data_IF_728747981245
#
_entry.id   IF_728747981245
#
_cell.length_a   1.000
_cell.length_b   1.000
_cell.length_c   1.000
_cell.angle_alpha   90.00
_cell.angle_beta   90.00
_cell.angle_gamma   90.00
#
_symmetry.space_group_name_H-M   'P 1'
#
loop_
_entity.id
_entity.type
_entity.pdbx_description
1 polymer ?
#
# COMPACT_ATOMS: atom_id res chain seq x y z
N UNK A 1 2.31 27.08 -0.65
CA UNK A 1 2.49 24.97 -1.16
C UNK A 1 3.48 24.33 -0.26
N UNK A 2 3.09 23.03 -0.03
CA UNK A 2 3.95 21.94 0.68
C UNK A 2 4.60 21.08 -0.37
N UNK A 3 5.87 20.56 0.12
CA UNK A 3 6.50 19.63 -0.88
C UNK A 3 6.60 18.36 0.34
N UNK A 4 5.92 17.30 -0.35
CA UNK A 4 6.05 16.04 0.58
C UNK A 4 7.11 15.48 -0.28
N UNK A 5 7.86 14.34 0.46
CA UNK A 5 9.02 13.60 0.20
C UNK A 5 8.86 12.44 0.42
N UNK A 6 8.39 11.64 -0.53
CA UNK A 6 8.57 10.37 0.20
C UNK A 6 9.72 9.24 -0.88
N UNK A 7 10.67 8.75 0.34
CA UNK A 7 12.40 8.51 -0.34
C UNK A 7 12.09 6.80 -0.66
N UNK A 8 10.92 6.18 -0.03
CA UNK A 8 10.57 4.88 -0.37
C UNK A 8 9.34 4.51 -0.10
N UNK A 9 8.62 4.77 -1.64
CA UNK A 9 7.20 4.92 -1.96
C UNK A 9 6.73 3.18 -2.16
N UNK A 10 5.58 3.14 -2.04
CA UNK A 10 5.37 1.53 -2.54
C UNK A 10 3.50 1.72 -3.15
N UNK A 11 3.66 0.59 -3.61
CA UNK A 11 2.11 -0.23 -4.10
C UNK A 11 1.78 -0.54 -3.15
N UNK A 12 0.65 -0.03 -1.83
CA UNK A 12 0.20 -0.76 -0.78
C UNK A 12 -1.43 -1.24 -1.58
N UNK A 13 -0.96 -3.07 -1.27
CA UNK A 13 -1.70 -3.51 -1.74
C UNK A 13 -2.64 -4.46 -0.57
N UNK A 14 -4.26 -4.68 -0.82
CA UNK A 14 -4.62 -5.24 0.45
C UNK A 14 -5.34 -6.01 -0.05
N UNK A 15 -5.47 -7.70 0.44
CA UNK A 15 -6.06 -8.54 0.20
C UNK A 15 -6.82 -9.33 1.32
N UNK A 16 -8.19 -8.44 0.98
CA UNK A 16 -9.35 -8.99 2.54
C UNK A 16 -9.43 -10.58 2.37
N UNK A 17 -9.34 -11.25 3.37
CA UNK A 17 -9.71 -12.74 3.59
C UNK A 17 -10.65 -12.93 4.66
N UNK A 18 -11.28 -13.41 4.95
CA UNK A 18 -12.26 -13.70 5.75
C UNK A 18 -11.18 -14.53 6.97
N UNK A 19 -10.64 -15.36 6.83
CA UNK A 19 -9.46 -16.42 7.28
C UNK A 19 -8.41 -16.41 6.52
N UNK A 20 -7.00 -16.38 7.03
CA UNK A 20 -5.95 -16.65 6.51
C UNK A 20 -5.63 -17.91 7.04
N UNK A 21 -5.54 -18.78 5.85
CA UNK A 21 -5.14 -20.21 6.33
C UNK A 21 -3.62 -20.22 5.87
N UNK A 22 -2.93 -20.87 6.81
CA UNK A 22 -1.71 -21.31 6.27
C UNK A 22 -1.36 -22.49 5.77
N UNK A 23 -0.19 -22.77 5.28
CA UNK A 23 0.34 -24.21 4.26
C UNK A 23 -0.75 -24.24 3.24
N UNK A 24 -1.41 -23.63 2.53
CA UNK A 24 -2.61 -23.55 1.53
C UNK A 24 -2.81 -22.25 0.60
N UNK A 25 -3.19 -21.96 -0.59
CA UNK A 25 -3.72 -21.39 -1.36
C UNK A 25 -5.04 -20.61 -0.78
N UNK A 26 -4.62 -19.07 -0.51
CA UNK A 26 -6.18 -18.44 -0.06
C UNK A 26 -6.47 -17.39 -1.54
N UNK A 27 -7.88 -17.57 -1.70
CA UNK A 27 -7.92 -16.74 -2.52
C UNK A 27 -8.77 -15.23 -2.58
N UNK A 28 -8.04 -14.29 -3.12
CA UNK A 28 -8.54 -13.07 -2.84
C UNK A 28 -9.60 -12.93 -3.84
N UNK A 29 -10.67 -12.58 -3.02
CA UNK A 29 -12.21 -11.99 -4.56
C UNK A 29 -11.88 -10.46 -4.82
N UNK A 30 -11.48 -9.83 -3.68
CA UNK A 30 -11.24 -8.24 -4.40
C UNK A 30 -9.89 -7.78 -3.47
N UNK A 31 -9.17 -7.29 -4.64
CA UNK A 31 -8.04 -6.56 -4.64
C UNK A 31 -8.04 -5.03 -4.47
N UNK A 32 -7.38 -4.35 -3.20
CA UNK A 32 -7.28 -2.72 -3.30
C UNK A 32 -5.99 -2.62 -3.82
N UNK A 33 -5.40 -1.73 -4.82
CA UNK A 33 -4.12 -1.06 -4.74
C UNK A 33 -3.86 0.47 -4.77
N UNK A 34 -3.27 0.73 -3.79
CA UNK A 34 -2.93 2.83 -3.21
C UNK A 34 -1.55 2.61 -3.68
N UNK A 35 -1.01 4.13 -4.11
CA UNK A 35 0.02 4.49 -4.07
C UNK A 35 0.38 4.94 -2.78
N UNK A 36 1.09 3.99 -1.60
CA UNK A 36 1.58 4.51 -0.58
C UNK A 36 2.88 4.85 -0.14
N UNK A 37 3.05 4.89 1.19
CA UNK A 37 4.02 6.01 1.50
C UNK A 37 4.43 6.77 2.62
N UNK A 38 4.55 7.04 3.51
CA UNK A 38 4.40 8.12 4.31
C UNK A 38 4.00 9.53 4.02
N UNK A 39 5.01 9.96 2.74
CA UNK A 39 4.90 11.14 2.54
C UNK A 39 3.66 11.30 1.28
N UNK A 40 3.35 10.16 0.41
CA UNK A 40 2.43 10.13 -0.55
C UNK A 40 1.01 10.22 0.35
N UNK A 41 0.73 9.30 1.12
CA UNK A 41 -0.06 9.23 2.62
C UNK A 41 -0.68 11.21 2.63
N UNK A 42 0.12 11.85 3.01
CA UNK A 42 0.16 12.92 3.55
C UNK A 42 -0.48 13.58 2.54
N UNK A 43 0.41 13.32 0.99
CA UNK A 43 0.15 13.81 -0.58
C UNK A 43 -1.09 13.94 -0.83
N UNK A 44 -1.38 13.04 -0.31
CA UNK A 44 -3.17 12.65 -0.71
C UNK A 44 -4.03 13.35 0.37
N UNK A 45 -4.06 13.06 1.18
CA UNK A 45 -5.04 14.36 2.32
C UNK A 45 -4.70 15.72 2.24
N UNK A 46 -3.71 16.12 1.24
CA UNK A 46 -3.27 17.59 1.32
C UNK A 46 -4.14 17.90 -0.16
N UNK A 47 -4.08 16.69 -1.17
CA UNK A 47 -5.20 16.72 -2.20
C UNK A 47 -6.44 17.33 -2.11
N UNK A 48 -6.89 16.51 -1.24
CA UNK A 48 -8.40 15.86 -0.61
C UNK A 48 -9.12 16.92 -0.16
N UNK A 49 -8.37 17.70 0.61
CA UNK A 49 -8.49 19.34 1.19
C UNK A 49 -8.33 20.35 0.21
N UNK A 50 -7.60 20.34 -0.58
CA UNK A 50 -7.54 20.99 -1.95
C UNK A 50 -6.52 22.30 -1.55
N UNK A 51 -5.38 21.65 -0.65
CA UNK A 51 -4.19 22.75 -0.17
C UNK A 51 -3.15 22.26 -1.59
N UNK A 52 -2.43 23.37 -2.24
CA UNK A 52 -1.40 23.25 -3.06
C UNK A 52 -0.39 22.12 -2.53
N UNK A 53 -0.17 21.18 -3.64
CA UNK A 53 0.92 20.13 -2.91
C UNK A 53 1.77 19.64 -4.18
N UNK A 54 2.88 19.62 -3.74
CA UNK A 54 4.03 19.20 -4.69
C UNK A 54 4.41 17.71 -4.23
N UNK A 55 4.59 16.70 -4.71
CA UNK A 55 5.28 15.62 -4.54
C UNK A 55 6.31 14.99 -5.15
N UNK A 56 7.46 14.90 -4.44
CA UNK A 56 8.81 13.88 -5.13
C UNK A 56 9.10 12.80 -4.42
N UNK A 57 10.13 12.00 -5.00
CA UNK A 57 10.66 11.21 -4.42
C UNK A 57 11.34 10.04 -5.31
N UNK A 58 11.32 8.61 -5.17
CA UNK A 58 11.65 8.18 -6.23
C UNK A 58 10.96 7.41 -6.86
N UNK A 59 11.07 6.66 -7.99
CA UNK A 59 10.19 5.90 -8.72
C UNK A 59 10.83 4.86 -9.80
N UNK A 60 10.39 3.50 -9.70
CA UNK A 60 11.36 2.94 -10.97
C UNK A 60 10.44 2.23 -11.36
N UNK A 61 10.43 1.83 -12.68
CA UNK A 61 9.92 0.62 -13.07
C UNK A 61 7.92 0.53 -13.18
N UNK A 62 7.40 -0.60 -14.03
CA UNK A 62 5.98 -0.60 -14.12
C UNK A 62 5.39 0.09 -12.42
N UNK A 63 5.87 -0.48 -11.44
CA UNK A 63 5.01 -0.32 -10.12
C UNK A 63 5.48 1.11 -10.08
N UNK A 64 6.48 2.16 -10.41
CA UNK A 64 6.76 3.14 -9.97
C UNK A 64 5.79 3.94 -11.20
N UNK A 65 5.40 3.57 -12.26
CA UNK A 65 4.26 4.26 -13.41
C UNK A 65 3.30 4.09 -12.74
N UNK A 66 2.52 2.90 -12.18
CA UNK A 66 1.41 2.90 -11.69
C UNK A 66 1.19 3.77 -10.32
N UNK A 67 2.09 4.00 -9.90
CA UNK A 67 2.06 5.19 -8.50
C UNK A 67 1.72 6.37 -9.56
N UNK A 68 2.61 7.10 -10.31
CA UNK A 68 2.62 8.03 -11.29
C UNK A 68 0.94 8.16 -11.62
N UNK A 69 0.30 6.97 -12.19
CA UNK A 69 -1.06 7.03 -12.87
C UNK A 69 -2.36 7.41 -11.54
N UNK A 70 -1.78 6.57 -10.36
CA UNK A 70 -3.08 7.04 -9.61
C UNK A 70 -2.26 8.09 -7.93
N UNK A 71 -1.55 8.93 -8.57
CA UNK A 71 -1.48 10.03 -7.63
C UNK A 71 -2.95 10.84 -7.18
N UNK A 72 -3.69 10.83 -7.75
CA UNK A 72 -4.83 11.90 -7.73
C UNK A 72 -4.39 13.39 -8.91
N UNK A 73 -5.77 13.40 -8.40
CA UNK A 73 -5.58 14.92 -9.27
C UNK A 73 -5.09 16.54 -8.24
N UNK A 74 -4.07 17.23 -9.28
CA UNK A 74 -4.19 18.10 -8.57
C UNK A 74 -2.76 18.43 -7.80
N UNK A 75 -2.21 17.48 -7.77
CA UNK A 75 -0.96 16.80 -7.47
C UNK A 75 0.63 17.32 -8.50
N UNK A 76 1.05 18.54 -8.28
CA UNK A 76 2.40 18.38 -8.74
C UNK A 76 3.43 17.43 -8.62
N UNK A 77 3.74 16.54 -9.55
CA UNK A 77 4.53 15.56 -9.47
C UNK A 77 5.89 16.21 -9.72
N UNK A 78 6.86 15.53 -9.20
CA UNK A 78 8.38 16.02 -9.33
C UNK A 78 9.11 14.75 -8.92
N UNK A 79 8.47 13.37 -9.26
CA UNK A 79 9.71 12.50 -9.36
C UNK A 79 11.02 11.97 -9.68
N UNK A 80 11.72 11.32 -9.20
CA UNK A 80 13.05 11.23 -9.79
C UNK A 80 12.70 9.88 -10.34
N UNK A 81 13.05 9.14 -11.46
CA UNK A 81 13.32 7.90 -11.74
C UNK A 81 14.59 7.13 -11.20
N UNK A 82 14.34 6.03 -10.93
CA UNK A 82 15.34 4.82 -10.48
C UNK A 82 15.39 3.87 -11.57
N UNK A 83 16.69 3.38 -11.53
CA UNK A 83 16.69 1.59 -12.20
C UNK A 83 16.24 0.63 -11.64
N UNK A 84 15.77 0.42 -10.35
CA UNK A 84 14.95 -0.44 -9.59
C UNK A 84 13.53 -0.58 -9.68
N UNK A 85 12.80 -1.17 -9.33
CA UNK A 85 11.02 -1.11 -9.56
C UNK A 85 10.87 -0.57 -8.23
N UNK A 86 9.83 -0.10 -8.22
CA UNK A 86 8.99 0.53 -6.71
C UNK A 86 8.84 -1.02 -5.99
N UNK A 87 8.54 -0.73 -4.57
CA UNK A 87 8.40 -2.11 -3.81
C UNK A 87 6.71 -2.09 -3.82
N UNK A 88 6.08 -3.16 -3.47
CA UNK A 88 5.11 -3.52 -3.31
C UNK A 88 4.87 -3.74 -1.75
N UNK A 89 3.95 -2.88 -1.31
CA UNK A 89 3.72 -3.74 0.64
C UNK A 89 2.20 -4.40 0.24
N UNK A 90 2.24 -5.47 0.60
CA UNK A 90 0.83 -6.04 0.82
C UNK A 90 0.49 -6.09 2.29
N UNK A 91 -1.05 -6.06 2.12
CA UNK A 91 -1.47 -6.62 3.57
C UNK A 91 -2.45 -7.61 3.17
N UNK A 92 -2.59 -8.14 4.42
CA UNK A 92 -3.68 -9.24 4.05
C UNK A 92 -4.57 -9.07 5.67
N UNK A 93 -5.72 -8.86 5.59
CA UNK A 93 -6.91 -8.28 6.14
C UNK A 93 -7.35 -9.31 6.83
N UNK A 94 -7.11 -9.89 8.01
CA UNK A 94 -7.98 -11.15 8.49
C UNK A 94 -9.40 -11.09 9.40
N UNK A 95 -10.56 -10.97 8.52
CA UNK A 95 -11.82 -10.56 9.18
C UNK A 95 -12.72 -11.11 10.14
N UNK A 96 -11.77 -12.60 10.26
CA UNK A 96 -12.64 -13.91 10.89
C UNK A 96 -12.87 -12.86 12.18
N UNK A 97 -12.48 -12.00 12.96
CA UNK A 97 -11.66 -12.24 14.13
C UNK A 97 -12.83 -12.98 15.10
N UNK A 98 -12.46 -13.12 15.53
CA UNK A 98 -13.09 -13.82 16.66
C UNK A 98 -13.98 -14.88 16.70
N UNK A 99 -14.26 -15.00 15.81
CA UNK A 99 -15.68 -15.55 16.28
C UNK A 99 -14.89 -17.12 15.96
N UNK A 100 -14.73 -18.08 16.36
CA UNK A 100 -14.49 -19.30 16.26
C UNK A 100 -12.92 -19.85 16.30
N UNK A 101 -12.60 -19.08 16.14
CA UNK A 101 -11.13 -19.33 15.89
C UNK A 101 -10.77 -20.21 16.98
N UNK A 102 -10.61 -20.54 17.54
CA UNK A 102 -9.98 -20.45 18.51
C UNK A 102 -9.18 -21.53 18.43
N UNK A 103 -8.67 -21.82 18.15
CA UNK A 103 -7.96 -23.35 18.24
C UNK A 103 -6.86 -23.04 17.50
N UNK A 104 -6.00 -23.41 17.83
CA UNK A 104 -4.85 -23.34 16.78
C UNK A 104 -3.95 -22.06 17.10
N UNK A 105 -2.93 -22.31 16.31
CA UNK A 105 -2.22 -20.92 16.24
C UNK A 105 -2.93 -19.69 15.38
N UNK A 106 -3.21 -18.74 15.62
CA UNK A 106 -3.54 -17.56 15.19
C UNK A 106 -3.19 -16.72 15.18
N UNK A 107 -2.90 -15.99 13.96
CA UNK A 107 -2.37 -15.08 13.81
C UNK A 107 -3.11 -13.86 14.64
N UNK A 108 -3.84 -14.52 14.92
CA UNK A 108 -4.91 -13.03 15.57
C UNK A 108 -5.81 -13.68 16.14
N UNK A 109 -6.28 -13.50 17.18
CA UNK A 109 -7.57 -13.94 17.88
C UNK A 109 -8.56 -12.95 17.46
N UNK A 110 -8.14 -11.37 17.07
CA UNK A 110 -8.59 -9.88 16.74
C UNK A 110 -8.69 -9.65 15.21
N UNK A 111 -9.65 -9.17 14.69
CA UNK A 111 -9.17 -8.55 13.50
C UNK A 111 -7.96 -8.04 13.46
N UNK A 112 -7.65 -8.40 12.23
CA UNK A 112 -5.45 -7.92 12.57
C UNK A 112 -5.24 -7.57 11.15
N UNK A 113 -4.13 -7.11 10.90
CA UNK A 113 -3.53 -7.07 10.08
C UNK A 113 -2.00 -7.49 9.61
N UNK A 114 -1.65 -8.11 8.39
CA UNK A 114 -0.14 -8.79 8.75
C UNK A 114 0.19 -8.13 7.44
N UNK A 115 1.28 -7.40 7.73
CA UNK A 115 2.03 -6.73 5.85
C UNK A 115 2.82 -7.02 5.61
N UNK A 116 3.27 -7.26 4.24
CA UNK A 116 4.88 -7.90 3.68
C UNK A 116 4.91 -6.60 3.40
N UNK A 117 6.57 -6.59 3.40
CA UNK A 117 6.91 -5.44 2.22
C UNK A 117 8.20 -6.90 1.02
N UNK A 118 7.26 -6.72 0.14
CA UNK A 118 8.25 -6.61 -1.18
C UNK A 118 9.21 -6.30 -1.99
N UNK A 119 10.20 -6.28 -1.50
CA UNK A 119 11.30 -5.63 -2.79
C UNK A 119 11.57 -6.30 -3.94
N UNK A 120 11.54 -6.43 -5.11
CA UNK A 120 12.17 -7.22 -5.99
C UNK A 120 13.18 -6.75 -6.82
N UNK A 121 14.64 -6.90 -6.51
CA UNK A 121 15.32 -6.38 -6.88
C UNK A 121 16.42 -7.27 -8.25
#
# INVERSE_FOLDING_TARGET
MILTVTMNPSIDISYPLDVLQLDTVNRVAEVSKTAGGKGLNVTRVLSEIKDPVAATGLLGGRTGQFILDHLGEGIEERFFEIAGDTRNCIAILHEASNRNLRKGPTISEKKGKVSFNITVT
#
